data_IF_230367623631
#
_entry.id   IF_230367623631
#
_cell.length_a   1.000
_cell.length_b   1.000
_cell.length_c   1.000
_cell.angle_alpha   90.00
_cell.angle_beta   90.00
_cell.angle_gamma   90.00
#
_symmetry.space_group_name_H-M   'P 1'
#
loop_
_entity.id
_entity.type
_entity.pdbx_description
1 polymer ?
#
# COMPACT_ATOMS: atom_id res chain seq x y z
N UNK A 1 -28.75 -50.03 -23.28
CA UNK A 1 -29.97 -49.33 -22.88
C UNK A 1 -28.93 -48.23 -22.67
N UNK A 2 -29.29 -46.95 -23.36
CA UNK A 2 -30.10 -46.00 -22.96
C UNK A 2 -29.81 -44.48 -22.37
N UNK A 3 -28.79 -44.92 -21.73
CA UNK A 3 -28.16 -43.85 -20.48
C UNK A 3 -27.71 -42.61 -21.43
N UNK A 4 -27.23 -42.66 -22.70
CA UNK A 4 -26.92 -41.78 -23.68
C UNK A 4 -28.05 -40.90 -24.25
N UNK A 5 -28.84 -42.35 -24.40
CA UNK A 5 -30.47 -41.23 -24.61
C UNK A 5 -31.13 -40.11 -23.41
N UNK A 6 -30.85 -40.78 -22.82
CA UNK A 6 -31.49 -40.39 -21.18
C UNK A 6 -31.07 -39.19 -21.03
N UNK A 7 -29.94 -38.68 -21.16
CA UNK A 7 -29.03 -37.72 -21.03
C UNK A 7 -29.89 -36.57 -21.78
N UNK A 8 -30.07 -36.74 -23.18
CA UNK A 8 -30.51 -36.12 -24.03
C UNK A 8 -31.95 -35.78 -23.81
N UNK A 9 -32.68 -36.57 -23.93
CA UNK A 9 -33.92 -36.25 -23.42
C UNK A 9 -34.05 -35.37 -22.12
N UNK A 10 -33.44 -36.07 -20.92
CA UNK A 10 -33.64 -35.09 -20.11
C UNK A 10 -33.18 -33.54 -20.40
N UNK A 11 -31.61 -33.32 -21.17
CA UNK A 11 -31.46 -32.10 -21.49
C UNK A 11 -32.48 -31.17 -22.31
N UNK A 12 -33.44 -31.92 -23.34
CA UNK A 12 -34.40 -31.66 -23.94
C UNK A 12 -35.28 -30.81 -22.92
N UNK A 13 -35.96 -31.56 -21.72
CA UNK A 13 -36.63 -31.57 -20.93
C UNK A 13 -36.59 -30.20 -20.41
N UNK A 14 -34.96 -30.21 -19.92
CA UNK A 14 -34.40 -28.65 -19.30
C UNK A 14 -34.42 -27.73 -20.03
N UNK A 15 -33.93 -27.70 -21.42
CA UNK A 15 -34.44 -26.76 -22.61
C UNK A 15 -36.08 -26.30 -22.73
N UNK A 16 -36.53 -27.21 -22.24
CA UNK A 16 -38.24 -26.85 -22.36
C UNK A 16 -38.98 -26.17 -21.23
N UNK A 17 -38.25 -26.56 -19.83
CA UNK A 17 -38.39 -25.72 -18.45
C UNK A 17 -37.67 -24.35 -18.83
N UNK A 18 -36.64 -24.16 -19.25
CA UNK A 18 -35.78 -22.78 -19.56
C UNK A 18 -35.36 -22.47 -21.01
N UNK A 19 -36.38 -21.51 -21.93
CA UNK A 19 -36.51 -21.40 -23.35
C UNK A 19 -35.57 -20.42 -23.55
N UNK A 20 -35.65 -19.32 -22.46
CA UNK A 20 -35.19 -18.16 -22.60
C UNK A 20 -33.88 -18.16 -21.91
N UNK A 21 -32.91 -18.67 -22.10
CA UNK A 21 -31.86 -18.61 -20.94
C UNK A 21 -30.61 -17.95 -21.90
N UNK A 22 -29.96 -16.82 -21.47
CA UNK A 22 -28.83 -15.97 -21.91
C UNK A 22 -27.76 -16.53 -22.37
N UNK A 23 -27.09 -17.02 -23.20
CA UNK A 23 -26.05 -17.46 -23.41
C UNK A 23 -24.57 -17.35 -22.45
N UNK A 24 -24.93 -16.75 -21.32
CA UNK A 24 -24.08 -16.23 -20.25
C UNK A 24 -24.20 -17.38 -18.93
N UNK A 25 -25.73 -17.46 -19.15
CA UNK A 25 -25.98 -18.61 -17.77
C UNK A 25 -25.62 -19.91 -17.60
N UNK A 26 -25.37 -20.30 -16.19
CA UNK A 26 -24.94 -22.04 -16.26
C UNK A 26 -25.76 -23.03 -17.00
N UNK A 27 -26.69 -22.52 -16.76
CA UNK A 27 -28.11 -23.42 -17.26
C UNK A 27 -28.16 -23.65 -18.55
N UNK A 28 -27.75 -22.67 -19.80
CA UNK A 28 -27.49 -22.90 -21.02
C UNK A 28 -26.41 -23.79 -21.49
N UNK A 29 -25.01 -23.75 -21.01
CA UNK A 29 -24.06 -24.70 -20.93
C UNK A 29 -24.23 -25.77 -20.99
N UNK A 30 -24.93 -26.31 -19.63
CA UNK A 30 -25.26 -27.90 -19.44
C UNK A 30 -26.30 -28.10 -20.02
N UNK A 31 -27.81 -27.57 -20.35
CA UNK A 31 -28.56 -27.95 -21.84
C UNK A 31 -27.54 -28.10 -23.06
N UNK A 32 -26.67 -26.73 -23.38
CA UNK A 32 -25.58 -27.24 -24.86
C UNK A 32 -24.77 -28.38 -24.96
N UNK A 33 -24.56 -28.91 -23.49
CA UNK A 33 -24.09 -29.98 -23.23
C UNK A 33 -24.53 -31.43 -23.51
N UNK A 34 -25.45 -31.30 -22.83
CA UNK A 34 -26.45 -32.64 -22.79
C UNK A 34 -27.42 -33.14 -23.89
N UNK A 35 -27.68 -31.26 -24.86
CA UNK A 35 -27.83 -31.80 -26.06
C UNK A 35 -26.91 -31.78 -27.11
N UNK A 36 -25.75 -32.34 -26.83
CA UNK A 36 -25.30 -32.44 -28.19
C UNK A 36 -25.08 -33.45 -29.06
N UNK A 37 -25.10 -32.87 -30.46
CA UNK A 37 -25.36 -34.99 -31.53
C UNK A 37 -25.01 -35.72 -31.27
N UNK A 38 -23.44 -35.41 -31.05
CA UNK A 38 -22.12 -36.90 -30.97
C UNK A 38 -22.06 -37.04 -29.47
N UNK A 39 -22.77 -38.20 -29.37
CA UNK A 39 -22.62 -38.96 -28.23
C UNK A 39 -21.74 -38.75 -27.06
N UNK A 40 -20.55 -38.94 -27.65
CA UNK A 40 -19.65 -38.62 -26.98
C UNK A 40 -18.91 -37.68 -26.40
N UNK A 41 -19.71 -36.24 -26.98
CA UNK A 41 -19.62 -34.96 -26.31
C UNK A 41 -20.51 -34.67 -25.33
N UNK A 42 -21.56 -35.54 -24.94
CA UNK A 42 -22.51 -35.35 -24.35
C UNK A 42 -22.00 -35.97 -22.56
N UNK A 43 -22.54 -35.85 -21.58
CA UNK A 43 -22.52 -36.03 -20.63
C UNK A 43 -22.14 -37.47 -20.52
N UNK A 44 -21.53 -38.02 -19.70
CA UNK A 44 -21.06 -39.52 -20.01
C UNK A 44 -22.07 -40.71 -19.06
N UNK A 45 -23.30 -39.75 -18.47
CA UNK A 45 -24.39 -40.23 -17.22
C UNK A 45 -24.92 -39.59 -16.93
N UNK A 46 -26.31 -39.76 -16.57
CA UNK A 46 -27.22 -38.79 -15.98
C UNK A 46 -26.38 -38.15 -14.70
N UNK A 47 -25.63 -39.16 -13.72
CA UNK A 47 -25.08 -38.37 -12.39
C UNK A 47 -24.17 -37.55 -12.94
N UNK A 48 -23.78 -37.41 -14.27
CA UNK A 48 -22.74 -35.69 -14.22
C UNK A 48 -23.77 -35.12 -14.35
N UNK A 49 -24.57 -35.56 -15.70
CA UNK A 49 -25.49 -34.34 -15.30
C UNK A 49 -26.28 -33.12 -14.43
N UNK A 50 -26.49 -34.56 -13.60
CA UNK A 50 -27.16 -34.89 -11.84
C UNK A 50 -25.74 -33.51 -11.21
N UNK A 51 -24.68 -34.01 -10.98
CA UNK A 51 -23.66 -33.24 -10.52
C UNK A 51 -23.45 -31.92 -11.39
N UNK A 52 -23.65 -31.50 -12.22
CA UNK A 52 -23.60 -29.62 -13.19
C UNK A 52 -24.94 -28.97 -12.41
N UNK A 53 -25.92 -29.62 -12.02
CA UNK A 53 -27.09 -29.34 -11.71
C UNK A 53 -26.96 -28.79 -10.42
N UNK A 54 -26.86 -29.72 -9.86
CA UNK A 54 -26.58 -29.54 -7.92
C UNK A 54 -25.07 -28.41 -8.02
N UNK A 55 -24.25 -28.42 -8.76
CA UNK A 55 -23.23 -27.15 -8.67
C UNK A 55 -23.96 -25.89 -9.15
N UNK A 56 -24.64 -25.48 -10.01
CA UNK A 56 -25.66 -24.46 -10.38
C UNK A 56 -26.15 -24.01 -9.13
N UNK A 57 -27.21 -25.12 -8.75
CA UNK A 57 -27.77 -24.72 -7.14
C UNK A 57 -27.19 -24.21 -5.86
N UNK A 58 -25.97 -25.31 -5.75
CA UNK A 58 -25.09 -24.86 -4.71
C UNK A 58 -24.10 -23.38 -4.90
N UNK A 59 -24.18 -22.49 -6.13
CA UNK A 59 -23.41 -21.65 -6.92
C UNK A 59 -21.49 -22.04 -6.79
N UNK A 60 -20.86 -23.07 -7.05
CA UNK A 60 -20.27 -24.11 -7.70
C UNK A 60 -19.77 -24.05 -8.70
N UNK A 61 -18.81 -24.14 -9.27
CA UNK A 61 -18.32 -23.71 -10.81
C UNK A 61 -18.54 -25.27 -11.13
N UNK A 62 -19.68 -24.91 -12.36
CA UNK A 62 -19.91 -26.04 -13.47
C UNK A 62 -18.34 -26.59 -14.24
N UNK A 63 -18.62 -28.06 -14.63
CA UNK A 63 -17.51 -28.88 -14.91
C UNK A 63 -16.56 -27.84 -16.48
N UNK A 64 -17.31 -27.34 -17.04
CA UNK A 64 -16.92 -26.77 -18.29
C UNK A 64 -16.63 -25.33 -17.92
N UNK A 65 -16.87 -24.29 -17.39
CA UNK A 65 -15.99 -23.48 -16.80
C UNK A 65 -14.84 -22.93 -15.46
N UNK A 66 -14.75 -24.11 -14.95
CA UNK A 66 -14.26 -24.81 -14.14
C UNK A 66 -12.34 -24.06 -14.41
N UNK A 67 -12.31 -24.42 -15.71
CA UNK A 67 -10.80 -23.58 -15.69
C UNK A 67 -11.05 -21.88 -16.22
N UNK A 68 -11.77 -21.29 -15.76
CA UNK A 68 -12.02 -19.94 -15.46
C UNK A 68 -11.78 -19.34 -14.07
N UNK A 69 -10.32 -18.84 -13.83
CA UNK A 69 -10.29 -18.37 -12.20
C UNK A 69 -10.72 -17.49 -11.66
N UNK A 70 -11.55 -16.22 -12.31
CA UNK A 70 -12.01 -15.18 -12.14
C UNK A 70 -13.89 -15.66 -11.91
N UNK A 71 -13.90 -16.37 -12.47
CA UNK A 71 -15.46 -17.35 -12.29
C UNK A 71 -15.57 -17.97 -11.54
N UNK A 72 -14.32 -19.29 -10.82
CA UNK A 72 -14.06 -19.50 -10.07
C UNK A 72 -14.42 -18.47 -8.69
N UNK A 73 -13.48 -17.84 -8.35
CA UNK A 73 -13.67 -16.79 -7.29
C UNK A 73 -14.30 -16.03 -6.90
N UNK A 74 -15.36 -15.93 -7.83
CA UNK A 74 -16.79 -14.96 -8.02
C UNK A 74 -18.34 -15.75 -7.35
N UNK A 75 -18.21 -17.34 -7.55
CA UNK A 75 -18.39 -18.18 -7.23
C UNK A 75 -18.20 -18.67 -5.76
N UNK A 76 -17.06 -18.52 -5.43
CA UNK A 76 -16.23 -18.33 -4.16
C UNK A 76 -16.75 -17.34 -3.15
N UNK A 77 -16.69 -16.38 -3.61
CA UNK A 77 -17.14 -14.64 -2.81
C UNK A 77 -18.65 -14.97 -2.40
N UNK A 78 -19.88 -15.60 -3.45
CA UNK A 78 -21.28 -15.69 -3.27
C UNK A 78 -21.77 -17.09 -2.60
N UNK A 79 -20.45 -18.04 -1.97
CA UNK A 79 -20.83 -19.10 -0.97
C UNK A 79 -20.06 -18.38 0.29
N UNK A 80 -19.77 -17.54 0.42
CA UNK A 80 -18.95 -17.45 1.49
C UNK A 80 -18.69 -15.47 1.30
N UNK A 81 -19.68 -15.06 1.59
CA UNK A 81 -19.67 -13.60 1.72
C UNK A 81 -18.55 -12.81 2.93
N UNK A 82 -18.88 -13.68 4.32
CA UNK A 82 -18.25 -12.75 5.27
C UNK A 82 -16.45 -13.22 5.72
N UNK A 83 -16.05 -14.31 5.06
CA UNK A 83 -14.76 -14.82 4.89
C UNK A 83 -14.25 -14.23 3.73
N UNK A 84 -14.77 -13.94 2.55
CA UNK A 84 -14.25 -13.07 1.52
C UNK A 84 -14.12 -11.73 1.74
N UNK A 85 -15.41 -10.98 2.46
CA UNK A 85 -14.94 -9.71 2.72
C UNK A 85 -13.84 -9.17 3.58
N UNK A 86 -14.02 -9.80 4.81
CA UNK A 86 -12.85 -9.96 5.76
C UNK A 86 -11.32 -10.43 4.76
N UNK A 87 -11.45 -10.67 3.92
CA UNK A 87 -10.22 -11.35 3.15
C UNK A 87 -9.61 -9.58 2.29
N UNK A 88 -10.50 -9.92 1.25
CA UNK A 88 -10.46 -8.38 0.71
C UNK A 88 -10.45 -7.40 1.85
N UNK A 89 -10.64 -6.73 2.71
CA UNK A 89 -10.53 -5.78 3.70
C UNK A 89 -9.24 -5.83 4.05
N UNK A 90 -8.52 -6.99 4.64
CA UNK A 90 -7.36 -7.33 4.81
C UNK A 90 -6.11 -7.26 3.58
N UNK A 91 -6.33 -7.31 2.54
CA UNK A 91 -5.36 -7.25 1.08
C UNK A 91 -5.81 -5.51 0.98
N UNK A 92 -6.49 -4.94 1.10
CA UNK A 92 -7.05 -3.73 0.90
C UNK A 92 -6.41 -2.63 1.75
N UNK A 93 -6.19 -3.21 3.37
CA UNK A 93 -5.48 -2.28 4.38
C UNK A 93 -3.97 -2.57 4.03
N UNK A 94 -3.37 -3.83 3.67
CA UNK A 94 -2.20 -4.28 3.68
C UNK A 94 -1.54 -3.85 2.10
N UNK A 95 -2.29 -3.30 1.15
CA UNK A 95 -2.15 -2.42 0.01
C UNK A 95 -2.07 -0.83 0.10
N UNK A 96 -2.83 -0.40 0.94
CA UNK A 96 -2.85 0.86 0.93
C UNK A 96 -1.50 0.73 1.91
N UNK A 97 -1.34 0.14 3.09
CA UNK A 97 0.06 0.96 4.36
C UNK A 97 1.12 0.41 3.75
N UNK A 98 1.07 -0.58 2.83
CA UNK A 98 2.43 -1.03 1.57
C UNK A 98 2.52 0.42 1.18
N UNK A 99 1.61 1.06 0.28
CA UNK A 99 2.14 2.30 -0.25
C UNK A 99 2.14 3.70 0.17
N UNK A 100 1.63 3.42 2.00
CA UNK A 100 2.02 4.80 2.36
C UNK A 100 3.63 4.48 2.93
N UNK A 101 3.95 3.21 3.09
CA UNK A 101 5.25 2.94 3.15
C UNK A 101 6.54 3.01 2.39
N UNK A 102 5.94 2.86 1.05
CA UNK A 102 6.84 3.34 -0.09
C UNK A 102 6.93 4.34 -0.17
N UNK A 103 5.92 5.04 0.04
CA UNK A 103 6.05 6.83 -0.45
C UNK A 103 7.14 7.75 0.48
N UNK A 104 6.45 7.28 1.78
CA UNK A 104 7.73 7.64 2.93
C UNK A 104 9.10 6.62 2.86
N UNK A 105 9.37 6.05 2.49
CA UNK A 105 10.37 5.27 1.98
C UNK A 105 11.29 6.48 1.10
N UNK A 106 10.80 6.39 0.09
CA UNK A 106 11.14 7.43 -1.14
C UNK A 106 11.77 8.79 -0.30
N UNK A 107 10.73 9.86 0.26
CA UNK A 107 11.16 10.51 1.15
C UNK A 107 12.04 10.79 1.65
N UNK A 108 12.59 9.50 3.03
CA UNK A 108 13.77 9.34 2.98
C UNK A 108 14.72 9.55 2.58
N UNK A 109 14.42 8.84 1.32
CA UNK A 109 15.84 8.18 0.66
C UNK A 109 16.33 10.07 0.02
N UNK A 110 15.63 10.61 -0.47
CA UNK A 110 15.31 12.43 -0.86
C UNK A 110 16.19 13.18 -0.38
N UNK A 111 15.18 13.05 1.36
CA UNK A 111 16.20 13.82 1.88
C UNK A 111 17.60 13.44 2.07
N UNK A 112 17.83 11.90 2.37
CA UNK A 112 19.06 11.58 2.90
C UNK A 112 20.43 12.26 1.37
N UNK A 113 19.35 11.79 0.49
CA UNK A 113 20.61 12.27 -0.98
C UNK A 113 20.73 13.92 -0.80
N UNK A 114 19.70 14.42 -0.10
CA UNK A 114 19.99 16.05 -0.11
C UNK A 114 20.69 16.51 0.87
N UNK A 115 20.67 15.72 1.63
CA UNK A 115 21.80 16.17 2.96
C UNK A 115 22.84 15.65 2.72
N UNK A 116 23.21 14.44 2.16
CA UNK A 116 24.54 14.64 1.29
C UNK A 116 25.73 15.24 1.02
N UNK A 117 24.63 16.17 -0.30
CA UNK A 117 24.84 16.54 -1.61
C UNK A 117 25.24 18.27 -0.84
N UNK A 118 24.81 18.55 0.65
CA UNK A 118 24.76 19.76 0.94
C UNK A 118 25.77 19.80 1.98
N UNK A 119 26.19 18.15 2.56
CA UNK A 119 27.47 18.43 3.19
C UNK A 119 28.43 18.37 2.69
N UNK A 120 28.67 17.69 1.38
CA UNK A 120 29.98 17.87 0.56
C UNK A 120 30.18 19.37 0.27
N UNK A 121 29.16 20.46 -0.19
CA UNK A 121 29.22 21.59 -0.50
C UNK A 121 29.72 22.14 0.85
N UNK A 122 29.27 21.73 1.85
CA UNK A 122 29.72 22.33 3.40
C UNK A 122 31.05 22.52 3.56
N UNK A 123 31.51 21.34 3.72
CA UNK A 123 33.04 20.90 3.70
C UNK A 123 34.05 21.22 2.79
N UNK A 124 33.67 21.64 1.49
CA UNK A 124 34.58 22.04 0.29
C UNK A 124 34.73 23.50 0.78
N UNK A 125 33.58 24.29 1.63
CA UNK A 125 33.57 25.48 1.48
C UNK A 125 34.47 26.04 3.07
N UNK A 126 34.35 24.99 3.89
CA UNK A 126 35.19 25.04 5.10
C UNK A 126 36.52 24.53 4.83
N UNK A 127 36.54 24.04 3.56
CA UNK A 127 37.94 23.42 3.49
C UNK A 127 39.01 24.90 3.00
N UNK A 128 37.96 25.54 1.42
CA UNK A 128 38.86 26.25 1.09
C UNK A 128 38.78 27.68 1.92
N UNK A 129 37.51 28.06 3.47
CA UNK A 129 37.91 29.36 3.95
C UNK A 129 38.97 29.29 4.90
N UNK A 130 39.53 27.88 5.08
CA UNK A 130 40.90 27.37 5.52
C UNK A 130 42.10 28.10 4.90
N UNK A 131 42.07 28.58 3.69
CA UNK A 131 42.78 28.84 2.72
C UNK A 131 43.46 30.39 2.49
N UNK A 132 42.58 31.38 3.37
CA UNK A 132 42.45 32.83 3.42
C UNK A 132 42.29 33.34 4.75
N UNK A 133 43.16 33.80 5.04
CA UNK A 133 43.34 34.83 6.73
C UNK A 133 42.10 35.18 6.65
N UNK A 134 41.78 34.61 7.80
CA UNK A 134 40.42 34.90 9.24
C UNK A 134 41.22 36.17 9.98
N UNK A 135 41.77 36.78 10.09
CA UNK A 135 42.42 37.63 11.41
C UNK A 135 41.40 38.22 11.88
N UNK A 136 39.98 39.30 11.01
CA UNK A 136 39.70 40.07 11.47
C UNK A 136 38.37 40.12 10.35
N UNK A 137 36.96 39.30 10.24
CA UNK A 137 35.91 39.38 9.52
C UNK A 137 34.99 39.46 10.53
N UNK A 138 34.30 40.22 11.34
CA UNK A 138 33.29 40.61 12.56
C UNK A 138 32.01 39.74 11.94
N UNK A 139 31.20 38.91 13.01
CA UNK A 139 30.66 38.07 12.81
C UNK A 139 29.38 38.77 12.24
N UNK A 140 29.20 40.28 12.43
CA UNK A 140 27.93 40.98 11.51
C UNK A 140 27.95 41.17 10.51
N UNK A 141 29.54 41.95 9.89
CA UNK A 141 29.65 41.55 8.09
C UNK A 141 29.27 40.15 7.49
N UNK A 142 29.71 39.20 8.38
CA UNK A 142 29.57 38.12 7.68
C UNK A 142 28.22 37.49 7.29
N UNK A 143 27.41 37.89 8.52
CA UNK A 143 25.35 38.21 8.64
C UNK A 143 25.03 39.06 8.03
N UNK A 144 25.47 39.57 7.40
CA UNK A 144 25.22 40.97 6.26
C UNK A 144 25.23 40.73 5.02
N UNK A 145 26.30 39.96 4.62
CA UNK A 145 26.74 39.75 3.43
C UNK A 145 26.21 38.21 2.93
N UNK A 146 25.85 37.22 3.62
CA UNK A 146 24.79 36.22 3.69
C UNK A 146 23.13 36.55 3.88
N UNK A 147 23.20 37.68 4.57
CA UNK A 147 21.76 38.15 4.35
C UNK A 147 21.26 38.65 2.91
N UNK A 148 22.59 39.69 2.35
CA UNK A 148 22.30 40.00 0.97
C UNK A 148 22.78 38.74 0.08
N UNK A 149 23.13 37.99 0.17
CA UNK A 149 23.33 37.13 -0.86
C UNK A 149 22.50 36.27 -1.20
N UNK A 150 21.74 36.28 0.02
CA UNK A 150 20.59 34.70 0.01
C UNK A 150 19.19 35.46 -0.02
N UNK A 151 18.93 36.78 0.06
CA UNK A 151 18.02 37.66 -0.51
C UNK A 151 17.96 37.86 -2.12
N UNK A 152 19.11 37.77 -2.90
CA UNK A 152 19.06 38.32 -4.29
C UNK A 152 19.37 36.90 -5.00
N UNK A 153 19.01 35.71 -4.42
CA UNK A 153 18.95 34.39 -5.53
C UNK A 153 17.47 34.14 -5.67
N UNK A 154 17.60 34.41 -6.68
CA UNK A 154 16.35 33.70 -7.84
C UNK A 154 15.81 32.15 -7.18
N UNK A 155 16.48 31.53 -7.14
CA UNK A 155 16.46 29.75 -7.15
C UNK A 155 16.00 29.61 -5.76
N UNK A 156 15.70 30.32 -4.34
CA UNK A 156 14.84 29.71 -3.35
C UNK A 156 13.65 30.00 -3.05
N UNK A 157 12.95 28.44 -3.09
CA UNK A 157 11.38 28.49 -2.72
C UNK A 157 11.08 29.29 -1.76
N UNK A 158 9.70 29.94 -2.18
CA UNK A 158 9.15 31.09 -0.78
C UNK A 158 8.97 30.71 0.35
N UNK A 159 8.27 29.14 0.38
CA UNK A 159 8.82 28.89 1.82
C UNK A 159 9.75 29.00 2.73
N UNK A 160 10.83 28.80 2.16
CA UNK A 160 12.23 28.84 2.83
C UNK A 160 12.54 30.44 3.28
N UNK A 161 12.10 31.35 2.06
CA UNK A 161 12.57 32.64 2.35
C UNK A 161 12.02 33.26 3.52
N UNK A 162 10.48 32.50 3.89
CA UNK A 162 9.30 32.91 4.88
C UNK A 162 10.07 32.51 6.35
N UNK A 163 10.73 31.22 6.06
CA UNK A 163 11.17 30.89 7.64
C UNK A 163 12.24 31.60 8.07
N UNK A 164 13.39 31.59 7.08
CA UNK A 164 14.40 31.98 7.55
C UNK A 164 14.32 33.20 7.79
N UNK A 165 13.60 34.56 7.30
CA UNK A 165 13.08 35.78 7.79
C UNK A 165 12.48 36.05 9.01
N UNK A 166 11.57 35.37 9.26
CA UNK A 166 11.13 34.40 10.30
C UNK A 166 12.08 34.70 11.43
N UNK A 167 13.13 33.80 11.08
CA UNK A 167 14.56 33.09 12.38
C UNK A 167 15.30 35.00 12.22
N UNK A 168 15.32 35.36 11.83
CA UNK A 168 16.11 36.53 11.87
C UNK A 168 15.33 37.53 12.03
N UNK A 169 14.51 37.76 12.79
CA UNK A 169 13.70 39.08 13.09
C UNK A 169 13.35 38.50 14.84
N UNK A 170 13.19 36.71 15.18
CA UNK A 170 13.71 36.92 16.22
C UNK A 170 14.75 37.01 17.34
N UNK A 171 15.02 37.97 18.06
CA UNK A 171 16.19 37.86 18.88
C UNK A 171 16.75 36.73 18.90
N UNK A 172 18.35 36.39 19.02
CA UNK A 172 19.11 35.04 19.14
C UNK A 172 18.40 35.47 20.55
N UNK A 173 18.51 34.03 21.31
CA UNK A 173 18.12 33.91 22.75
C UNK A 173 19.55 34.23 23.38
N UNK A 174 20.06 35.03 24.64
CA UNK A 174 20.96 35.30 25.34
C UNK A 174 21.23 33.81 26.18
N UNK A 175 22.28 33.23 25.94
CA UNK A 175 22.67 32.29 26.61
C UNK A 175 22.41 32.17 28.34
N UNK A 176 21.36 32.17 29.11
CA UNK A 176 21.62 32.09 30.32
C UNK A 176 22.11 31.53 31.37
N UNK A 177 23.41 32.08 31.52
CA UNK A 177 24.19 31.18 32.51
C UNK A 177 23.37 30.29 34.01
N UNK A 178 23.29 29.05 33.60
CA UNK A 178 22.78 27.86 34.49
C UNK A 178 23.08 28.38 36.23
N UNK A 179 21.97 28.61 36.31
CA UNK A 179 21.84 29.16 38.18
C UNK A 179 21.79 28.15 38.62
N UNK A 180 22.41 27.51 39.61
CA UNK A 180 22.62 26.56 40.73
C UNK A 180 21.93 25.52 41.04
N UNK A 181 21.39 24.15 40.54
CA UNK A 181 20.65 23.37 41.15
C UNK A 181 20.22 23.26 42.37
N UNK A 182 19.26 23.93 43.20
CA UNK A 182 19.27 23.83 44.58
C UNK A 182 18.42 22.13 44.67
N UNK A 183 18.77 21.30 45.75
CA UNK A 183 18.61 20.17 46.14
C UNK A 183 17.40 20.63 46.92
N UNK A 184 16.03 19.70 46.68
CA UNK A 184 15.19 19.62 47.59
C UNK A 184 15.34 18.46 48.42
N UNK A 185 14.50 18.12 49.57
CA UNK A 185 14.57 17.94 50.65
C UNK A 185 14.01 16.24 50.55
N UNK A 186 14.85 15.33 50.04
CA UNK A 186 14.73 13.99 50.23
C UNK A 186 15.88 13.29 50.61
N UNK A 187 17.10 13.20 51.02
CA UNK A 187 18.65 12.26 50.85
C UNK A 187 18.23 11.67 52.03
N UNK A 188 17.91 10.53 51.72
CA UNK A 188 17.75 9.28 52.99
C UNK A 188 19.31 8.39 52.94
N UNK A 189 20.28 8.85 54.30
CA UNK A 189 21.12 8.31 54.59
C UNK A 189 20.97 6.78 54.17
N UNK A 190 22.03 6.05 53.43
CA UNK A 190 22.21 4.70 53.85
C UNK A 190 23.79 4.62 53.83
N UNK A 191 23.42 4.19 55.12
CA UNK A 191 24.88 3.91 55.81
C UNK A 191 25.05 2.60 55.61
N UNK A 192 26.01 1.83 55.45
CA UNK A 192 26.58 0.39 55.27
C UNK A 192 28.25 0.62 55.17
N UNK A 193 28.91 0.76 56.16
CA UNK A 193 29.82 0.22 56.55
C UNK A 193 31.31 -1.13 55.72
N UNK A 194 32.01 -1.03 55.82
CA UNK A 194 32.87 -1.61 56.12
C UNK A 194 34.30 -1.26 56.03
N UNK A 195 34.81 -0.88 57.31
CA UNK A 195 36.00 -2.29 57.55
C UNK A 195 36.50 -2.17 57.07
#
# INVERSE_FOLDING_TARGET
MTEQSDVYSLGKILALMFPDQPMWTDIYWVVRRATRTKAKQRYLNVRALRQDIECILERRPIEQKKHWPLYSTLRLVQRRPLPSVLSAILVLSGVLFGNTLIQKNIQLQQEKKIAEDIMYEVTRLVFHAKGQNVEQMSVSAMMELTRRRILSNPDIPKHIKQKMLLAMMTPVPEKHLTKSISCQPNCAPKDRTQQ
#
